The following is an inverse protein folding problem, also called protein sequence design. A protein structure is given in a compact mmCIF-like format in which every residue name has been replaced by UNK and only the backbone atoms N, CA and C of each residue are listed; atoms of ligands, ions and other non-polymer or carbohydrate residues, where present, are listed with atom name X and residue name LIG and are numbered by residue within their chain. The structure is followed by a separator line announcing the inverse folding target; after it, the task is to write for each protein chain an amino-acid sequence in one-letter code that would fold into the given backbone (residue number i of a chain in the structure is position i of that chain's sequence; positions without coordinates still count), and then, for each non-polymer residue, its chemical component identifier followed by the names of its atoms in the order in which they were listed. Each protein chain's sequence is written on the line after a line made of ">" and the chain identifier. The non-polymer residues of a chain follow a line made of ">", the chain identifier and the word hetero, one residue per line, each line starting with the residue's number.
data_IF_238877367862
#
_entry.id   IF_238877367862
#
_cell.length_a   1.000
_cell.length_b   1.000
_cell.length_c   1.000
_cell.angle_alpha   90.00
_cell.angle_beta   90.00
_cell.angle_gamma   90.00
#
_symmetry.space_group_name_H-M   'P 1'
#
loop_
_entity.id
_entity.type
_entity.pdbx_description
1 polymer ?
#
# COMPACT_ATOMS: atom_id res chain seq x y z
N UNK A 1 26.87 70.58 17.07
CA UNK A 1 26.63 69.53 15.42
C UNK A 1 25.53 68.82 15.16
N UNK A 2 24.34 69.16 14.92
CA UNK A 2 23.32 68.39 15.03
C UNK A 2 23.75 67.90 12.65
N UNK A 3 23.77 66.53 12.98
CA UNK A 3 23.14 66.04 11.71
C UNK A 3 21.94 65.59 11.40
N UNK A 4 21.45 66.21 10.94
CA UNK A 4 19.88 65.63 10.25
C UNK A 4 19.87 64.40 9.06
N UNK A 5 19.61 63.33 10.08
CA UNK A 5 19.40 62.28 9.09
C UNK A 5 18.64 62.44 8.27
N UNK A 6 18.75 62.67 6.60
CA UNK A 6 17.85 62.77 5.78
C UNK A 6 16.65 61.79 5.97
N UNK A 7 15.69 62.03 5.59
CA UNK A 7 14.34 61.43 5.51
C UNK A 7 14.18 60.69 4.06
N UNK A 8 14.80 58.55 4.12
CA UNK A 8 14.14 58.46 3.51
C UNK A 8 13.10 58.89 2.55
N UNK A 9 12.89 59.32 0.92
CA UNK A 9 11.88 59.42 0.92
C UNK A 9 10.97 58.00 0.67
N UNK A 10 9.92 56.93 1.21
CA UNK A 10 9.45 56.10 0.87
C UNK A 10 8.32 56.23 -0.22
N UNK A 11 8.79 55.77 -1.14
CA UNK A 11 7.97 55.38 -2.25
C UNK A 11 6.56 54.34 -2.19
N UNK A 12 5.47 54.42 -1.60
CA UNK A 12 4.14 53.56 -1.20
C UNK A 12 4.19 52.64 -1.64
N UNK A 13 4.27 53.12 -3.54
CA UNK A 13 3.99 52.25 -4.72
C UNK A 13 4.79 50.85 -4.93
N UNK A 14 6.07 51.69 -4.38
CA UNK A 14 7.22 50.43 -4.72
C UNK A 14 7.28 49.61 -3.38
N UNK A 15 7.03 50.12 -1.95
CA UNK A 15 6.94 48.77 -1.11
C UNK A 15 5.40 48.15 -1.39
N UNK A 16 4.46 48.43 -1.47
CA UNK A 16 3.22 47.74 -1.65
C UNK A 16 3.24 46.74 -2.78
N UNK A 17 4.10 46.78 -4.00
CA UNK A 17 4.66 46.05 -4.87
C UNK A 17 6.10 44.92 -4.28
N UNK A 18 6.52 45.74 -3.11
CA UNK A 18 7.55 44.58 -3.11
C UNK A 18 7.15 43.53 -1.96
N UNK A 19 5.92 44.27 -0.96
CA UNK A 19 5.44 43.64 0.08
C UNK A 19 3.93 42.58 -0.80
N UNK A 20 4.02 42.54 -1.89
CA UNK A 20 3.53 42.07 -2.64
C UNK A 20 3.81 40.77 -3.30
N UNK A 21 5.10 40.95 -3.74
CA UNK A 21 6.09 39.83 -4.25
C UNK A 21 6.30 39.25 -2.82
N UNK A 22 6.77 40.02 -1.87
CA UNK A 22 7.15 38.46 -0.70
C UNK A 22 5.77 37.87 -0.23
N UNK A 23 4.55 38.18 -0.08
CA UNK A 23 3.31 37.55 0.25
C UNK A 23 3.17 36.23 -0.96
N UNK A 24 3.06 36.70 -2.00
CA UNK A 24 3.70 35.72 -3.19
C UNK A 24 4.69 34.30 -3.17
N UNK A 25 5.97 34.59 -2.99
CA UNK A 25 6.97 34.18 -2.54
C UNK A 25 6.92 33.42 -1.56
N UNK A 26 6.52 33.61 -0.37
CA UNK A 26 6.30 33.41 1.11
C UNK A 26 4.99 32.01 0.39
N UNK A 27 3.58 32.34 0.14
CA UNK A 27 3.12 31.44 -0.03
C UNK A 27 4.14 29.73 -1.38
N UNK A 28 3.96 30.61 -2.13
CA UNK A 28 4.88 29.66 -3.18
C UNK A 28 5.87 28.52 -2.31
N UNK A 29 6.70 29.28 -1.65
CA UNK A 29 7.78 28.41 -0.69
C UNK A 29 6.72 27.15 0.31
N UNK A 30 5.71 28.04 1.21
CA UNK A 30 4.87 27.32 1.58
C UNK A 30 4.52 26.11 0.67
N UNK A 31 3.87 26.56 -0.33
CA UNK A 31 2.95 25.39 -1.43
C UNK A 31 4.52 24.59 -1.77
N UNK A 32 5.35 24.44 -2.02
CA UNK A 32 6.53 24.22 -2.28
C UNK A 32 6.79 23.00 -0.83
N UNK A 33 7.07 23.41 0.30
CA UNK A 33 7.08 23.21 1.19
C UNK A 33 6.32 22.04 1.46
N UNK A 34 4.91 22.05 1.36
CA UNK A 34 3.52 21.67 1.43
C UNK A 34 3.84 20.06 0.90
N UNK A 35 3.93 20.73 -0.68
CA UNK A 35 4.11 19.59 -1.70
C UNK A 35 5.09 18.58 -1.21
N UNK A 36 6.21 19.22 -0.61
CA UNK A 36 8.01 18.49 -0.69
C UNK A 36 7.04 17.63 0.84
N UNK A 37 6.34 18.23 2.06
CA UNK A 37 6.18 17.43 2.59
C UNK A 37 5.38 16.10 2.52
N UNK A 38 4.38 16.12 1.60
CA UNK A 38 3.47 15.06 1.11
C UNK A 38 4.30 14.20 0.66
N UNK A 39 5.09 14.29 -0.31
CA UNK A 39 6.16 13.59 -0.17
C UNK A 39 6.91 12.72 0.86
N UNK A 40 7.54 13.12 2.01
CA UNK A 40 7.83 12.67 3.14
C UNK A 40 6.35 11.90 3.85
N UNK A 41 5.04 12.87 3.73
CA UNK A 41 4.39 12.16 5.06
C UNK A 41 4.12 10.52 4.38
N UNK A 42 3.96 9.86 3.12
CA UNK A 42 3.98 8.72 2.79
C UNK A 42 5.15 7.63 3.91
N UNK A 43 6.31 8.02 3.26
CA UNK A 43 7.74 6.87 4.18
C UNK A 43 7.49 7.24 6.16
N UNK A 44 7.08 8.33 6.64
CA UNK A 44 6.84 8.74 7.60
C UNK A 44 5.71 7.68 7.99
N UNK A 45 4.42 7.93 7.36
CA UNK A 45 3.26 6.71 8.16
C UNK A 45 3.86 5.51 8.02
N UNK A 46 4.23 5.15 6.92
CA UNK A 46 4.75 3.62 6.81
C UNK A 46 5.76 3.24 7.87
N UNK A 47 6.96 3.76 8.17
CA UNK A 47 7.50 3.79 9.11
C UNK A 47 6.75 4.12 10.86
N UNK A 48 5.94 4.67 10.81
CA UNK A 48 5.14 4.70 11.96
C UNK A 48 4.44 3.02 11.68
N UNK A 49 3.81 2.71 10.98
CA UNK A 49 3.22 1.47 10.86
C UNK A 49 3.79 0.56 11.09
N UNK A 50 5.25 0.33 10.47
CA UNK A 50 5.95 -0.84 10.71
C UNK A 50 6.54 -0.58 12.38
N UNK A 51 7.35 0.60 12.69
CA UNK A 51 7.39 0.43 13.77
C UNK A 51 6.15 0.19 14.84
N UNK A 52 5.30 0.42 14.75
CA UNK A 52 4.06 0.21 15.58
C UNK A 52 3.81 -1.19 15.60
N UNK A 53 4.33 -2.20 14.60
CA UNK A 53 3.83 -3.51 14.26
C UNK A 53 5.20 -4.05 14.82
N UNK A 54 6.21 -3.56 15.21
CA UNK A 54 7.40 -4.45 15.61
C UNK A 54 7.65 -3.67 16.61
N UNK A 55 6.73 -2.97 17.51
CA UNK A 55 7.26 -2.45 19.30
C UNK A 55 7.32 -4.02 20.32
N UNK A 56 6.26 -4.83 19.95
CA UNK A 56 6.14 -6.20 20.79
C UNK A 56 7.23 -6.61 20.65
N UNK A 57 8.33 -6.78 19.74
CA UNK A 57 8.89 -7.57 19.48
C UNK A 57 10.32 -7.11 20.50
N UNK A 58 10.67 -5.57 20.15
CA UNK A 58 11.43 -4.39 20.18
C UNK A 58 11.63 -5.05 22.39
N UNK A 59 10.25 -4.60 22.56
CA UNK A 59 9.51 -4.71 23.78
C UNK A 59 10.25 -6.38 24.75
N UNK A 60 10.04 -7.18 24.10
CA UNK A 60 10.74 -8.47 24.22
C UNK A 60 12.00 -8.62 24.37
N UNK A 61 12.81 -8.44 23.42
CA UNK A 61 14.47 -7.89 23.51
C UNK A 61 14.69 -6.95 24.43
N UNK A 62 14.41 -5.97 24.89
CA UNK A 62 14.59 -4.98 26.19
C UNK A 62 14.31 -5.60 27.11
N UNK A 63 13.13 -6.61 27.48
CA UNK A 63 12.78 -7.08 29.10
C UNK A 63 14.17 -8.69 29.13
N UNK A 64 14.67 -8.43 27.97
CA UNK A 64 16.28 -9.57 28.01
C UNK A 64 16.97 -8.85 28.05
N UNK A 65 17.13 -7.72 28.48
CA UNK A 65 18.31 -6.72 28.96
C UNK A 65 19.18 -6.09 27.63
N UNK A 66 18.70 -6.19 26.29
CA UNK A 66 19.35 -6.11 24.98
C UNK A 66 18.71 -4.44 25.12
N UNK A 67 19.74 -3.16 24.41
CA UNK A 67 19.50 -2.24 24.46
C UNK A 67 18.53 -2.06 23.10
N UNK A 68 17.64 -0.71 23.67
CA UNK A 68 16.17 -0.82 22.47
C UNK A 68 16.75 -0.62 20.19
N UNK A 69 17.73 0.18 21.05
CA UNK A 69 18.43 0.29 19.37
C UNK A 69 19.11 -0.68 18.78
N UNK A 70 19.87 -1.53 19.50
CA UNK A 70 20.51 -2.47 19.34
C UNK A 70 19.49 -3.48 18.99
N UNK A 71 18.39 -3.60 19.53
CA UNK A 71 16.86 -4.68 19.02
C UNK A 71 16.52 -3.98 17.56
N UNK A 72 16.54 -2.84 17.56
CA UNK A 72 15.60 -1.83 16.74
C UNK A 72 16.77 -2.40 15.32
N UNK A 73 17.77 -2.33 15.21
CA UNK A 73 18.99 -2.54 14.30
C UNK A 73 18.33 -3.72 13.78
N UNK A 74 18.72 -4.75 14.89
CA UNK A 74 18.55 -6.23 14.57
C UNK A 74 17.36 -6.54 14.01
N UNK A 75 16.41 -6.01 14.39
CA UNK A 75 15.30 -6.64 14.20
C UNK A 75 14.87 -6.10 12.81
N UNK A 76 15.36 -4.70 12.54
CA UNK A 76 15.03 -4.30 10.90
C UNK A 76 16.11 -4.67 10.17
N UNK A 77 16.82 -4.98 10.44
CA UNK A 77 18.21 -5.95 9.59
C UNK A 77 17.90 -6.84 9.39
N UNK A 78 17.14 -8.05 10.13
CA UNK A 78 16.50 -9.43 9.75
C UNK A 78 15.33 -9.41 8.67
N UNK A 79 14.64 -8.24 9.12
CA UNK A 79 13.62 -8.03 8.30
C UNK A 79 14.27 -7.99 6.96
N UNK A 80 15.36 -6.60 6.64
CA UNK A 80 15.32 -6.51 5.30
C UNK A 80 16.24 -7.31 4.86
N UNK A 81 17.19 -8.51 5.43
CA UNK A 81 17.90 -9.52 5.01
C UNK A 81 16.48 -10.20 4.39
N UNK A 82 15.39 -10.54 5.30
CA UNK A 82 14.91 -11.38 4.59
C UNK A 82 13.58 -10.72 3.40
N UNK A 83 13.57 -9.93 3.34
CA UNK A 83 13.01 -9.17 2.11
C UNK A 83 13.85 -8.87 0.86
N UNK A 84 14.78 -9.10 1.00
CA UNK A 84 15.86 -9.08 0.50
C UNK A 84 16.37 -10.55 -0.72
N UNK A 85 16.40 -11.60 0.60
CA UNK A 85 16.18 -13.19 0.15
C UNK A 85 14.94 -13.34 -0.85
N UNK A 86 13.57 -12.99 -0.42
CA UNK A 86 12.53 -13.40 -0.80
C UNK A 86 12.66 -12.35 -1.93
N UNK A 87 13.00 -11.52 -2.60
CA UNK A 87 13.39 -11.08 -3.58
C UNK A 87 13.70 -11.60 -4.58
N UNK A 88 15.20 -12.06 -3.95
CA UNK A 88 16.08 -12.72 -5.05
C UNK A 88 15.73 -14.28 -5.36
N UNK A 89 14.91 -14.96 -4.21
CA UNK A 89 14.11 -16.58 -4.44
C UNK A 89 12.53 -16.04 -5.44
N UNK A 90 12.27 -15.15 -5.09
CA UNK A 90 11.08 -15.21 -5.94
C UNK A 90 11.30 -14.44 -7.64
N UNK A 91 12.76 -13.49 -7.83
CA UNK A 91 12.98 -13.18 -9.12
C UNK A 91 13.23 -14.42 -10.33
N UNK A 92 14.04 -15.38 -10.19
CA UNK A 92 14.13 -16.58 -11.13
C UNK A 92 12.75 -17.04 -11.30
N UNK A 93 11.66 -17.15 -10.74
CA UNK A 93 10.41 -17.73 -10.46
C UNK A 93 9.40 -16.63 -11.65
N UNK A 94 9.59 -15.56 -11.43
CA UNK A 94 8.87 -14.30 -11.81
C UNK A 94 9.51 -14.28 -13.44
N UNK A 95 10.64 -13.97 -13.48
CA UNK A 95 11.58 -14.14 -14.57
C UNK A 95 11.38 -15.48 -16.04
N UNK A 96 11.28 -16.74 -14.80
CA UNK A 96 11.00 -17.61 -15.72
C UNK A 96 9.36 -17.45 -16.44
N UNK A 97 8.49 -17.05 -15.55
CA UNK A 97 6.85 -16.96 -15.79
C UNK A 97 6.88 -16.25 -17.06
N UNK A 98 7.60 -14.81 -17.01
CA UNK A 98 7.69 -13.84 -17.39
C UNK A 98 8.17 -14.28 -19.14
N UNK A 99 9.35 -15.01 -18.97
CA UNK A 99 9.86 -15.84 -20.53
C UNK A 99 8.70 -16.82 -20.64
N UNK A 100 7.80 -17.66 -20.11
CA UNK A 100 7.21 -18.73 -20.40
C UNK A 100 6.32 -17.69 -21.21
N UNK A 101 5.71 -16.69 -20.54
CA UNK A 101 4.39 -16.27 -21.45
C UNK A 101 4.72 -15.43 -22.53
N UNK A 102 5.96 -14.80 -22.69
CA UNK A 102 6.69 -14.28 -23.77
C UNK A 102 6.89 -15.32 -25.24
N UNK A 103 7.38 -16.53 -24.73
CA UNK A 103 7.41 -17.73 -25.71
C UNK A 103 5.95 -18.12 -26.11
N UNK A 104 5.33 -18.14 -24.85
CA UNK A 104 3.45 -18.31 -25.38
C UNK A 104 2.92 -17.49 -25.56
N UNK A 105 3.24 -15.87 -25.90
CA UNK A 105 2.69 -14.81 -25.87
C UNK A 105 1.28 -15.23 -27.59
N UNK A 106 1.96 -15.73 -28.40
CA UNK A 106 1.46 -15.58 -29.83
C UNK A 106 0.65 -16.65 -29.65
N UNK A 107 0.61 -17.92 -29.41
CA UNK A 107 -0.66 -19.03 -28.71
C UNK A 107 -1.58 -18.53 -27.94
N UNK A 108 -1.59 -17.53 -27.06
CA UNK A 108 -1.81 -17.07 -25.99
C UNK A 108 -2.99 -15.91 -26.79
N UNK A 109 -2.65 -15.27 -27.55
CA UNK A 109 -3.11 -13.88 -28.44
C UNK A 109 -4.18 -14.74 -29.33
N UNK A 110 -3.54 -16.10 -30.02
CA UNK A 110 -4.51 -16.77 -31.05
C UNK A 110 -5.94 -17.01 -29.99
N UNK A 111 -5.65 -17.90 -29.19
CA UNK A 111 -6.83 -17.93 -28.06
C UNK A 111 -7.48 -17.02 -27.49
N UNK A 112 -6.72 -16.22 -27.02
CA UNK A 112 -7.70 -15.21 -26.31
C UNK A 112 -8.46 -14.59 -27.85
N UNK A 113 -7.64 -14.37 -28.64
CA UNK A 113 -8.61 -13.65 -29.85
C UNK A 113 -10.09 -14.75 -30.48
N UNK A 114 -9.58 -15.99 -30.76
CA UNK A 114 -10.77 -17.12 -31.15
C UNK A 114 -11.88 -16.91 -29.56
N UNK A 115 -11.55 -16.96 -28.55
CA UNK A 115 -12.42 -17.15 -27.34
C UNK A 115 -12.92 -15.73 -27.24
N UNK A 116 -12.41 -14.55 -27.24
CA UNK A 116 -13.02 -13.10 -27.67
C UNK A 116 -13.67 -13.26 -29.11
N UNK A 117 -13.87 -13.56 -29.93
CA UNK A 117 -14.58 -13.68 -31.48
C UNK A 117 -15.73 -14.45 -31.04
N UNK A 118 -15.40 -15.84 -30.48
CA UNK A 118 -16.62 -16.77 -29.81
C UNK A 118 -17.64 -15.77 -28.50
N UNK A 119 -17.21 -15.03 -27.46
CA UNK A 119 -18.14 -14.33 -27.02
C UNK A 119 -18.48 -13.24 -27.76
N UNK A 120 -18.09 -12.63 -28.59
CA UNK A 120 -18.63 -11.35 -29.34
C UNK A 120 -19.64 -12.15 -30.33
N UNK A 121 -19.51 -12.74 -30.60
CA UNK A 121 -20.48 -13.67 -31.33
C UNK A 121 -21.42 -14.22 -31.04
N UNK A 122 -21.25 -14.40 -29.77
CA UNK A 122 -22.41 -15.11 -28.38
C UNK A 122 -23.45 -13.45 -28.02
N UNK A 123 -22.58 -12.57 -27.98
CA UNK A 123 -22.83 -11.16 -27.28
C UNK A 123 -23.87 -10.27 -28.22
N UNK A 124 -23.44 -10.89 -29.93
CA UNK A 124 -23.58 -9.96 -31.03
C UNK A 124 -25.31 -10.49 -31.11
N UNK A 125 -25.76 -11.92 -30.84
CA UNK A 125 -27.11 -12.05 -30.69
C UNK A 125 -27.73 -11.38 -29.42
N UNK A 126 -27.29 -10.70 -28.62
CA UNK A 126 -27.90 -9.79 -27.23
C UNK A 126 -27.89 -8.02 -27.99
N UNK A 127 -26.51 -7.83 -28.17
CA UNK A 127 -26.92 -6.23 -28.39
C UNK A 127 -25.90 -5.71 -30.03
N UNK A 128 -26.26 -4.66 -29.91
CA UNK A 128 -26.40 -3.72 -31.59
C UNK A 128 -24.64 -4.11 -31.79
N UNK A 129 -24.47 -4.49 -32.71
CA UNK A 129 -23.10 -4.96 -33.53
C UNK A 129 -22.05 -4.03 -33.41
N UNK A 130 -22.33 -2.26 -33.78
CA UNK A 130 -21.54 -1.44 -33.90
C UNK A 130 -20.34 -1.35 -32.24
N UNK A 131 -21.38 -1.38 -31.29
CA UNK A 131 -20.22 -1.21 -30.08
C UNK A 131 -19.15 -2.10 -29.71
N UNK A 132 -19.69 -3.47 -30.32
CA UNK A 132 -19.02 -4.23 -29.70
C UNK A 132 -17.58 -4.58 -30.87
N UNK A 133 -17.56 -4.47 -31.95
CA UNK A 133 -16.31 -4.39 -32.88
C UNK A 133 -15.56 -3.22 -32.11
N UNK A 134 -16.27 -1.99 -31.56
CA UNK A 134 -15.56 -0.99 -31.24
C UNK A 134 -14.62 -1.66 -30.21
N UNK A 135 -15.36 -1.86 -29.06
CA UNK A 135 -14.51 -2.72 -28.12
C UNK A 135 -13.57 -3.98 -28.18
N UNK A 136 -14.00 -4.64 -29.24
CA UNK A 136 -13.00 -5.82 -29.83
C UNK A 136 -12.02 -5.28 -30.41
N UNK A 137 -11.78 -4.09 -31.23
CA UNK A 137 -11.18 -3.05 -32.31
C UNK A 137 -9.91 -3.06 -31.14
N UNK A 138 -10.62 -2.10 -29.66
CA UNK A 138 -10.11 -1.40 -28.54
C UNK A 138 -8.74 -2.50 -27.62
N UNK A 139 -9.68 -3.81 -27.31
CA UNK A 139 -8.95 -4.84 -26.58
C UNK A 139 -8.02 -5.83 -27.53
N UNK A 140 -8.23 -6.03 -28.66
CA UNK A 140 -7.40 -6.33 -29.73
C UNK A 140 -5.64 -5.24 -29.64
N UNK A 141 -6.25 -4.10 -29.69
CA UNK A 141 -5.01 -2.79 -30.23
C UNK A 141 -3.98 -2.86 -28.54
N UNK A 142 -5.01 -2.87 -27.53
CA UNK A 142 -4.40 -3.06 -26.21
C UNK A 142 -3.22 -4.35 -25.94
N UNK A 143 -4.36 -5.24 -26.49
CA UNK A 143 -3.24 -6.25 -26.21
C UNK A 143 -2.11 -6.22 -27.19
N UNK A 144 -2.03 -5.83 -28.65
CA UNK A 144 -1.05 -5.87 -29.77
C UNK A 144 0.03 -4.49 -29.04
N UNK A 145 -0.36 -3.62 -28.08
CA UNK A 145 0.59 -2.26 -27.99
C UNK A 145 1.27 -2.99 -26.99
N UNK A 146 1.45 -3.92 -25.77
CA UNK A 146 2.31 -3.91 -24.79
C UNK A 146 3.59 -4.41 -25.76
N UNK A 147 4.65 -4.00 -25.73
CA UNK A 147 5.81 -4.53 -26.50
C UNK A 147 6.48 -4.21 -24.73
N UNK A 148 7.03 -5.69 -24.76
CA UNK A 148 7.88 -5.88 -23.35
C UNK A 148 7.88 -5.21 -22.34
N UNK A 149 7.10 -6.01 -21.16
CA UNK A 149 6.89 -4.98 -19.98
C UNK A 149 8.81 -4.65 -19.24
N UNK A 150 9.52 -5.06 -19.85
CA UNK A 150 10.69 -5.42 -19.08
C UNK A 150 11.68 -5.42 -19.82
N UNK A 151 12.19 -4.29 -20.48
CA UNK A 151 13.14 -3.75 -20.77
C UNK A 151 13.83 -2.52 -21.49
N UNK A 152 13.79 -1.59 -20.69
CA UNK A 152 14.23 -0.02 -20.64
C UNK A 152 14.99 0.54 -19.44
N UNK A 153 16.24 1.04 -20.01
CA UNK A 153 16.63 2.19 -18.95
C UNK A 153 16.09 2.97 -18.04
N UNK A 154 14.94 3.12 -18.98
CA UNK A 154 13.73 4.09 -17.58
C UNK A 154 13.16 3.35 -16.26
N UNK A 155 12.80 2.25 -16.97
CA UNK A 155 12.21 1.35 -15.41
C UNK A 155 13.27 0.65 -14.52
N UNK A 156 14.78 0.79 -14.49
CA UNK A 156 15.66 0.74 -13.53
C UNK A 156 15.87 2.38 -12.62
N UNK A 157 15.37 3.29 -13.44
CA UNK A 157 15.50 4.79 -12.74
C UNK A 157 14.08 4.89 -12.32
N UNK A 158 12.80 4.18 -12.32
CA UNK A 158 11.37 4.18 -11.32
C UNK A 158 11.73 3.21 -10.33
N UNK A 159 13.01 2.33 -10.12
CA UNK A 159 13.07 1.37 -9.01
C UNK A 159 13.84 2.56 -7.64
N UNK A 160 14.60 3.88 -8.31
CA UNK A 160 15.21 4.69 -7.51
C UNK A 160 14.04 5.46 -6.44
N UNK A 161 13.14 5.79 -6.81
CA UNK A 161 12.31 6.45 -5.80
C UNK A 161 11.59 5.18 -5.21
N UNK A 162 11.63 4.12 -5.25
CA UNK A 162 10.91 3.30 -4.36
C UNK A 162 12.21 2.76 -3.22
N UNK A 163 13.39 2.81 -3.81
CA UNK A 163 14.45 2.37 -2.99
C UNK A 163 14.68 3.38 -1.82
N UNK A 164 14.51 4.66 -2.08
CA UNK A 164 14.40 6.25 -1.55
C UNK A 164 13.24 5.82 -0.53
N UNK A 165 12.20 5.33 -1.03
CA UNK A 165 10.91 5.74 -0.04
C UNK A 165 11.10 4.40 1.52
N UNK A 166 11.88 3.29 0.92
CA UNK A 166 11.69 2.23 1.33
C UNK A 166 13.31 2.37 2.51
N UNK A 167 14.26 3.22 2.37
CA UNK A 167 15.55 3.60 3.20
C UNK A 167 14.70 4.77 4.13
N UNK A 168 13.96 5.47 4.01
CA UNK A 168 13.40 6.74 4.39
C UNK A 168 11.92 6.17 5.84
N UNK A 169 11.43 5.18 5.09
CA UNK A 169 10.16 3.85 6.19
C UNK A 169 11.78 3.51 7.11
N UNK A 170 12.36 2.95 6.52
CA UNK A 170 13.33 2.13 7.76
C UNK A 170 14.21 3.16 8.81
N UNK A 171 14.52 4.55 7.94
CA UNK A 171 15.15 5.18 8.97
C UNK A 171 13.94 5.85 10.34
N UNK A 172 12.77 5.89 9.68
CA UNK A 172 11.49 6.68 10.25
C UNK A 172 11.38 5.28 11.47
N UNK A 173 11.04 4.14 11.28
CA UNK A 173 10.85 2.85 11.82
C UNK A 173 11.52 2.83 12.88
N UNK A 174 13.32 2.85 12.97
CA UNK A 174 14.66 2.55 13.64
C UNK A 174 14.71 4.00 14.89
N UNK A 175 14.13 5.09 14.03
CA UNK A 175 14.21 6.03 15.38
C UNK A 175 12.78 5.76 16.38
N UNK A 176 11.90 5.71 15.73
CA UNK A 176 10.45 5.55 16.55
C UNK A 176 10.62 4.12 17.68
N UNK A 177 11.49 3.02 17.39
CA UNK A 177 11.90 2.04 17.88
C UNK A 177 12.84 2.38 19.00
N UNK A 178 13.84 2.52 18.70
CA UNK A 178 15.14 3.41 19.28
C UNK A 178 14.48 4.68 20.05
N UNK A 179 13.96 5.36 20.09
CA UNK A 179 13.54 6.91 20.43
C UNK A 179 12.29 7.01 21.11
N UNK A 180 11.46 6.12 20.80
CA UNK A 180 9.93 6.24 20.75
C UNK A 180 9.12 7.15 22.25
N UNK A 181 9.99 6.64 23.00
CA UNK A 181 9.86 7.38 24.68
C UNK A 181 10.13 8.78 24.61
N UNK A 182 11.26 9.10 24.12
CA UNK A 182 11.41 10.53 23.88
C UNK A 182 10.93 11.08 23.28
N UNK A 183 10.60 10.94 21.93
CA UNK A 183 10.05 11.50 20.94
C UNK A 183 8.08 11.48 21.64
N UNK A 184 7.74 11.20 21.89
CA UNK A 184 6.37 10.77 22.61
C UNK A 184 6.43 11.87 23.65
N UNK A 185 7.47 11.87 24.47
CA UNK A 185 7.31 12.45 25.75
C UNK A 185 7.28 14.06 25.26
N UNK A 186 8.37 14.38 24.15
CA UNK A 186 8.70 15.78 23.07
C UNK A 186 7.16 16.35 23.05
N UNK A 187 6.53 15.53 21.69
CA UNK A 187 5.41 16.04 21.70
C UNK A 187 4.15 16.07 22.94
N UNK A 188 3.84 15.06 23.34
CA UNK A 188 3.50 15.73 24.84
C UNK A 188 3.24 16.50 25.50
N UNK A 189 4.90 17.24 25.46
CA UNK A 189 4.95 18.49 25.97
C UNK A 189 4.65 19.59 25.37
N UNK A 190 4.74 19.41 24.10
CA UNK A 190 3.90 20.53 23.36
C UNK A 190 2.62 21.08 23.48
N UNK A 191 1.59 19.99 24.52
CA UNK A 191 0.25 19.96 24.32
C UNK A 191 -0.01 21.19 25.64
N UNK A 192 -1.18 22.31 25.85
CA UNK A 192 -1.36 22.76 26.50
C UNK A 192 -2.39 21.55 27.67
N UNK A 193 -1.76 22.39 29.35
CA UNK A 193 -2.18 21.46 30.46
C UNK A 193 -3.87 21.36 30.27
N UNK A 194 -4.57 21.65 29.54
CA UNK A 194 -6.20 21.81 29.58
C UNK A 194 -6.37 20.94 28.54
N UNK A 195 -5.23 20.54 27.61
CA UNK A 195 -6.40 19.01 26.75
C UNK A 195 -5.24 17.91 26.91
N UNK A 196 -4.29 17.91 27.58
CA UNK A 196 -3.38 17.06 28.35
C UNK A 196 -4.04 15.65 28.35
N UNK A 197 -4.77 15.62 29.45
CA UNK A 197 -5.72 14.17 29.71
C UNK A 197 -6.00 13.85 28.22
N UNK A 198 -6.88 14.12 27.83
CA UNK A 198 -7.71 14.22 26.33
C UNK A 198 -6.71 13.35 25.58
N UNK A 199 -5.05 14.48 25.23
CA UNK A 199 -4.54 14.14 24.20
C UNK A 199 -3.72 12.65 24.36
N UNK A 200 -3.53 12.42 25.65
CA UNK A 200 -2.85 11.14 26.11
C UNK A 200 -3.69 9.87 26.20
N UNK A 201 -5.52 10.08 25.86
CA UNK A 201 -5.98 8.95 25.84
C UNK A 201 -5.75 8.75 24.68
N UNK A 202 -6.26 9.94 23.58
CA UNK A 202 -6.16 9.93 22.22
C UNK A 202 -5.08 9.12 21.64
N UNK A 203 -3.73 9.42 22.03
CA UNK A 203 -2.59 8.52 21.54
C UNK A 203 -2.50 7.60 22.06
N UNK A 204 -2.97 6.94 23.02
CA UNK A 204 -3.28 5.50 23.62
C UNK A 204 -3.52 4.79 22.73
N UNK A 205 -5.27 5.35 22.55
CA UNK A 205 -6.54 5.03 22.11
C UNK A 205 -5.84 4.17 20.47
N UNK A 206 -5.54 5.37 19.93
CA UNK A 206 -5.03 5.44 18.25
C UNK A 206 -3.83 4.27 18.02
N UNK A 207 -2.57 4.52 19.39
CA UNK A 207 -1.92 3.19 19.09
C UNK A 207 -2.25 1.97 19.12
N UNK A 208 -2.93 2.09 19.85
CA UNK A 208 -3.46 0.41 20.44
C UNK A 208 -4.58 0.15 19.24
N UNK A 209 -5.58 0.70 18.53
CA UNK A 209 -6.07 0.53 17.54
C UNK A 209 -5.51 0.15 16.16
N UNK A 210 -4.78 0.91 16.02
CA UNK A 210 -3.59 0.94 14.94
C UNK A 210 -2.56 -0.71 14.97
N UNK A 211 -2.02 -0.53 16.13
CA UNK A 211 -1.57 -2.12 16.24
C UNK A 211 -1.96 -3.04 16.58
N UNK A 212 -3.33 -3.56 17.16
CA UNK A 212 -4.51 -4.71 16.93
C UNK A 212 -4.57 -4.67 15.45
N UNK A 213 -4.80 -3.73 14.70
CA UNK A 213 -5.07 -3.41 13.21
C UNK A 213 -4.03 -4.14 11.97
N UNK A 214 -2.91 -3.89 12.69
CA UNK A 214 -1.70 -4.04 11.82
C UNK A 214 -1.53 -5.68 12.50
N UNK A 215 -1.22 -6.31 13.10
CA UNK A 215 -1.58 -7.34 13.72
C UNK A 215 -2.44 -8.26 13.26
N UNK A 216 -3.57 -7.87 13.17
CA UNK A 216 -4.48 -8.12 12.84
C UNK A 216 -4.61 -8.88 11.13
N UNK A 217 -3.98 -7.59 10.26
CA UNK A 217 -4.24 -7.46 8.91
C UNK A 217 -2.93 -8.37 8.42
N UNK A 218 -1.38 -8.55 9.13
CA UNK A 218 -0.67 -9.45 9.21
C UNK A 218 -0.74 -10.81 9.24
N UNK A 219 -1.29 -11.38 10.08
CA UNK A 219 -2.09 -12.56 10.35
C UNK A 219 -3.16 -13.20 9.09
N UNK A 220 -4.22 -12.09 9.11
CA UNK A 220 -4.76 -12.65 7.65
C UNK A 220 -4.19 -12.61 6.64
N UNK A 221 -3.33 -12.02 6.46
CA UNK A 221 -2.16 -12.18 4.71
C UNK A 221 -1.77 -13.19 4.87
N UNK A 222 -1.18 -13.66 5.37
CA UNK A 222 -0.36 -14.65 6.05
C UNK A 222 -1.28 -15.61 5.54
N UNK A 223 -2.25 -15.64 6.34
CA UNK A 223 -3.31 -17.09 6.41
C UNK A 223 -3.78 -17.13 4.95
N UNK A 224 -3.61 -16.21 4.34
CA UNK A 224 -5.24 -15.93 3.14
C UNK A 224 -3.65 -16.43 2.08
N UNK A 225 -2.47 -16.49 2.22
CA UNK A 225 -1.51 -16.12 1.33
C UNK A 225 -1.08 -18.00 1.45
N UNK A 226 -0.98 -18.29 2.60
CA UNK A 226 -1.04 -19.61 2.80
C UNK A 226 -2.20 -20.91 2.33
N UNK A 227 -3.21 -20.41 2.57
CA UNK A 227 -4.44 -21.37 1.87
C UNK A 227 -4.67 -20.96 0.25
N UNK A 228 -4.36 -19.83 -0.19
CA UNK A 228 -4.29 -19.76 -1.47
C UNK A 228 -3.30 -20.46 -2.05
N UNK A 229 -1.98 -20.56 -1.86
CA UNK A 229 -0.72 -21.36 -2.31
C UNK A 229 -0.97 -23.20 -1.92
N UNK A 230 -2.12 -23.51 -0.90
CA UNK A 230 -1.79 -25.00 -0.50
C UNK A 230 -3.27 -25.05 -1.53
N UNK A 231 -4.16 -24.35 -2.14
CA UNK A 231 -5.40 -24.98 -2.63
C UNK A 231 -5.13 -24.85 -3.91
N UNK A 232 -3.82 -24.01 -5.02
CA UNK A 232 -3.71 -23.96 -5.87
C UNK A 232 -2.56 -25.33 -5.88
N UNK A 233 -1.52 -25.55 -4.99
CA UNK A 233 -1.25 -25.94 -5.51
C UNK A 233 -1.62 -27.93 -5.67
N UNK A 234 -2.70 -27.42 -4.36
CA UNK A 234 -3.66 -29.58 -5.08
C UNK A 234 -4.01 -29.09 -5.98
N UNK A 235 -4.67 -27.96 -6.76
CA UNK A 235 -5.71 -28.26 -8.02
C UNK A 235 -3.91 -28.28 -9.06
N UNK A 236 -3.11 -28.41 -9.18
CA UNK A 236 -1.91 -28.14 -9.82
C UNK A 236 -1.39 -26.98 -10.57
N UNK A 237 -2.04 -26.06 -10.11
CA UNK A 237 -1.73 -24.72 -10.87
C UNK A 237 -0.16 -24.71 -10.57
N UNK A 238 0.26 -24.32 -11.80
CA UNK A 238 2.19 -23.79 -12.49
C UNK A 238 2.23 -22.73 -11.17
N UNK A 239 3.31 -22.48 -10.76
CA UNK A 239 3.83 -21.64 -9.65
C UNK A 239 2.30 -21.14 -8.87
N UNK A 240 2.50 -22.30 -7.99
CA UNK A 240 0.98 -22.46 -7.11
C UNK A 240 1.42 -21.16 -5.65
N UNK A 241 2.95 -21.98 -5.44
CA UNK A 241 3.26 -21.15 -3.50
C UNK A 241 3.61 -19.77 -4.13
N UNK A 242 3.74 -19.43 -5.03
CA UNK A 242 4.61 -18.31 -5.80
C UNK A 242 3.01 -17.27 -5.76
N UNK A 243 1.96 -17.36 -6.54
CA UNK A 243 0.35 -17.08 -6.11
C UNK A 243 0.46 -16.70 -4.97
N UNK A 244 0.49 -17.91 -4.35
CA UNK A 244 -0.13 -17.56 -2.68
C UNK A 244 0.76 -16.65 -2.07
N UNK A 245 2.11 -16.76 -2.42
CA UNK A 245 2.71 -15.68 -1.30
C UNK A 245 2.42 -14.12 -2.60
N UNK A 246 2.34 -13.98 -3.15
CA UNK A 246 1.80 -13.09 -3.98
C UNK A 246 0.58 -12.33 -3.54
N UNK A 247 -0.87 -13.20 -3.40
CA UNK A 247 -1.94 -12.90 -3.16
C UNK A 247 -1.67 -12.56 -1.32
N UNK A 248 -0.63 -13.27 -0.65
CA UNK A 248 -1.07 -12.99 0.43
C UNK A 248 -0.30 -11.74 1.33
N UNK A 249 0.72 -11.13 0.34
CA UNK A 249 1.40 -9.66 0.01
C UNK A 249 0.03 -8.88 -0.11
N UNK A 250 -0.31 -8.91 -0.92
CA UNK A 250 -1.24 -8.19 -1.77
C UNK A 250 -2.73 -8.08 -0.49
N UNK A 251 -2.60 -9.04 -0.39
CA UNK A 251 -3.80 -8.93 1.00
C UNK A 251 -3.40 -8.22 1.92
N UNK A 252 -2.32 -7.85 2.19
CA UNK A 252 -2.00 -6.72 2.99
C UNK A 252 -2.87 -5.30 3.31
N UNK A 253 -3.30 -5.05 1.48
CA UNK A 253 -4.13 -4.27 1.20
C UNK A 253 -5.52 -5.05 1.28
N UNK A 254 -6.81 -4.84 2.01
CA UNK A 254 -7.68 -5.77 1.93
C UNK A 254 -8.37 -5.04 0.19
N UNK A 255 -9.02 -6.74 -0.03
CA UNK A 255 -9.73 -6.66 -1.34
C UNK A 255 -8.45 -6.84 -2.47
N UNK A 256 -7.56 -6.50 -2.49
CA UNK A 256 -6.33 -6.95 -3.05
C UNK A 256 -5.84 -8.30 -3.84
N UNK A 257 -5.92 -9.18 -2.31
CA UNK A 257 -5.09 -10.47 -2.12
C UNK A 257 -6.47 -11.57 -3.23
N UNK A 258 -7.40 -11.47 -3.25
CA UNK A 258 -8.30 -12.18 -4.59
C UNK A 258 -7.64 -12.19 -5.50
N UNK A 259 -7.88 -10.68 -6.29
CA UNK A 259 -7.42 -9.91 -7.36
C UNK A 259 -6.38 -10.55 -7.77
N UNK A 260 -4.97 -10.31 -6.61
CA UNK A 260 -3.76 -10.61 -6.96
C UNK A 260 -3.64 -12.38 -7.07
N UNK A 261 -3.97 -13.11 -6.49
CA UNK A 261 -4.12 -14.45 -6.60
C UNK A 261 -4.64 -14.89 -7.49
N UNK A 262 -5.80 -14.55 -7.98
CA UNK A 262 -6.97 -15.07 -9.00
C UNK A 262 -7.23 -14.40 -10.30
N UNK A 263 -6.46 -13.54 -10.39
CA UNK A 263 -5.70 -13.22 -11.89
C UNK A 263 -5.58 -13.95 -12.77
N UNK A 264 -4.35 -14.23 -11.72
CA UNK A 264 -2.42 -15.23 -12.36
C UNK A 264 -3.06 -16.79 -12.14
N UNK A 265 -4.01 -17.11 -11.62
CA UNK A 265 -4.29 -18.36 -11.46
C UNK A 265 -4.77 -18.79 -12.23
N UNK A 266 -6.34 -17.93 -12.55
CA UNK A 266 -7.21 -18.13 -14.09
C UNK A 266 -6.72 -18.08 -15.17
N UNK A 267 -5.72 -16.81 -15.15
CA UNK A 267 -5.43 -16.31 -16.34
C UNK A 267 -4.34 -18.19 -17.25
N UNK A 268 -3.56 -18.60 -16.27
CA UNK A 268 -2.66 -19.90 -16.43
C UNK A 268 -3.57 -20.70 -16.79
N UNK A 269 -5.43 -21.06 -16.00
CA UNK A 269 -5.85 -22.12 -16.71
C UNK A 269 -6.60 -21.87 -18.02
N UNK A 270 -6.95 -20.70 -18.32
CA UNK A 270 -7.44 -19.91 -19.52
C UNK A 270 -7.09 -20.62 -21.02
N UNK A 271 -5.35 -20.32 -20.59
CA UNK A 271 -4.33 -20.07 -21.38
C UNK A 271 -3.87 -21.60 -21.95
N UNK A 272 -4.43 -23.07 -20.69
CA UNK A 272 -4.29 -24.64 -21.03
C UNK A 272 -2.80 -24.84 -20.24
N UNK A 273 -2.31 -24.00 -18.94
CA UNK A 273 -1.14 -24.07 -18.70
C UNK A 273 -1.63 -25.43 -17.53
N UNK A 274 -2.62 -25.19 -16.78
CA UNK A 274 -3.12 -26.56 -15.81
C UNK A 274 -4.16 -27.08 -16.46
N UNK A 275 -3.64 -28.75 -15.41
CA UNK A 275 -5.16 -30.09 -16.08
C UNK A 275 -6.71 -29.27 -15.29
N UNK A 276 -6.59 -28.40 -14.53
CA UNK A 276 -7.80 -27.87 -13.73
C UNK A 276 -8.49 -27.32 -14.12
N UNK A 277 -9.79 -27.37 -15.03
CA UNK A 277 -10.24 -26.23 -15.75
C UNK A 277 -10.47 -24.94 -14.54
N UNK A 278 -10.30 -23.67 -15.67
CA UNK A 278 -10.72 -22.22 -14.97
C UNK A 278 -12.02 -21.94 -13.60
N UNK A 279 -12.81 -22.75 -14.13
CA UNK A 279 -13.86 -22.12 -13.69
C UNK A 279 -13.31 -23.27 -12.13
N UNK A 280 -12.66 -24.59 -11.81
CA UNK A 280 -12.79 -25.24 -10.84
C UNK A 280 -11.54 -24.32 -9.61
N UNK A 281 -10.91 -23.40 -10.23
CA UNK A 281 -9.87 -23.05 -10.11
C UNK A 281 -10.48 -21.50 -9.00
N UNK A 282 -11.48 -20.88 -10.23
CA UNK A 282 -12.32 -19.64 -9.70
C UNK A 282 -12.99 -19.98 -8.40
N UNK A 283 -13.98 -21.47 -8.39
CA UNK A 283 -14.71 -21.56 -7.58
C UNK A 283 -13.67 -21.69 -6.27
N UNK A 284 -12.78 -22.68 -6.17
CA UNK A 284 -12.03 -23.12 -5.01
C UNK A 284 -11.04 -21.20 -4.31
N UNK A 285 -11.10 -20.55 -5.15
CA UNK A 285 -10.71 -19.48 -4.94
C UNK A 285 -11.86 -18.15 -3.85
N UNK A 286 -13.11 -18.56 -4.68
CA UNK A 286 -14.23 -18.07 -4.44
C UNK A 286 -14.73 -18.63 -2.91
N UNK A 287 -14.26 -19.48 -2.77
CA UNK A 287 -14.55 -21.10 -1.27
C UNK A 287 -13.33 -19.79 -0.50
N UNK A 288 -12.17 -20.12 -0.69
CA UNK A 288 -11.25 -19.38 -0.10
C UNK A 288 -11.28 -18.02 0.51
N UNK A 289 -12.54 -16.87 -0.35
CA UNK A 289 -12.61 -15.88 0.07
C UNK A 289 -13.68 -15.73 1.34
N UNK A 290 -14.78 -16.80 0.61
CA UNK A 290 -15.66 -16.79 1.59
C UNK A 290 -15.76 -17.45 3.12
N UNK A 291 -14.33 -18.44 3.37
CA UNK A 291 -13.52 -18.71 4.79
C UNK A 291 -13.06 -17.69 5.22
N UNK A 292 -12.08 -16.72 4.43
CA UNK A 292 -11.79 -15.18 4.70
C UNK A 292 -12.37 -14.16 5.42
N UNK A 293 -13.38 -14.18 5.12
CA UNK A 293 -14.77 -13.05 5.16
C UNK A 293 -15.58 -13.28 6.14
N UNK A 294 -15.65 -14.81 6.84
CA UNK A 294 -16.38 -15.48 7.62
C UNK A 294 -15.85 -15.82 8.39
N UNK A 295 -14.63 -16.38 8.52
CA UNK A 295 -13.73 -16.93 9.43
C UNK A 295 -12.81 -16.26 9.99
N UNK A 296 -11.78 -16.19 9.04
CA UNK A 296 -10.33 -15.53 9.33
C UNK A 296 -10.61 -14.23 9.35
N UNK A 297 -10.73 -13.06 8.61
CA UNK A 297 -11.04 -11.97 8.93
C UNK A 297 -11.87 -11.12 10.22
N UNK A 298 -12.94 -11.83 10.57
CA UNK A 298 -13.35 -11.62 11.82
C UNK A 298 -12.44 -12.24 13.37
N UNK A 299 -11.59 -13.40 12.78
CA UNK A 299 -10.85 -14.05 14.21
C UNK A 299 -9.65 -13.28 14.12
N UNK A 300 -9.01 -12.66 13.20
CA UNK A 300 -8.22 -11.34 12.95
C UNK A 300 -8.05 -9.90 13.73
N UNK A 301 -8.68 -9.38 12.53
CA UNK A 301 -8.99 -8.17 12.24
C UNK A 301 -10.42 -7.83 12.81
N UNK A 302 -11.09 -8.30 12.66
CA UNK A 302 -13.02 -7.80 12.90
C UNK A 302 -13.21 -7.06 14.30
N UNK A 303 -12.10 -7.10 15.39
CA UNK A 303 -12.80 -6.05 16.38
C UNK A 303 -11.80 -4.56 16.21
N UNK A 304 -11.27 -4.85 15.75
CA UNK A 304 -9.86 -3.75 15.71
C UNK A 304 -10.29 -2.07 15.47
N UNK A 305 -10.83 -1.58 14.46
CA UNK A 305 -11.50 -0.44 13.78
C UNK A 305 -12.74 -0.15 13.83
N UNK A 306 -14.05 -1.11 13.37
CA UNK A 306 -15.55 -1.01 13.36
C UNK A 306 -15.52 -0.15 12.19
N UNK A 307 -14.97 -0.07 11.10
CA UNK A 307 -15.57 0.28 9.94
C UNK A 307 -16.64 -0.03 9.32
N UNK A 308 -17.36 0.41 8.52
CA UNK A 308 -18.26 -0.01 7.45
C UNK A 308 -17.57 -0.30 6.06
N UNK A 309 -17.94 -1.65 5.41
CA UNK A 309 -17.10 -1.54 4.31
C UNK A 309 -17.18 -0.61 3.00
N UNK A 310 -17.70 0.07 3.15
CA UNK A 310 -18.24 1.32 1.94
C UNK A 310 -16.51 2.14 2.51
N UNK A 311 -17.10 2.48 3.81
CA UNK A 311 -15.45 3.45 4.09
C UNK A 311 -14.08 3.38 3.82
N UNK A 312 -13.68 1.65 4.02
CA UNK A 312 -12.47 0.55 3.46
C UNK A 312 -12.65 1.56 2.09
N UNK A 313 -13.02 1.01 1.31
CA UNK A 313 -13.48 0.92 -0.27
C UNK A 313 -13.06 2.21 -0.97
N UNK A 314 -13.66 3.43 -0.11
CA UNK A 314 -13.11 4.82 -0.46
C UNK A 314 -11.84 5.00 -0.10
N UNK A 315 -11.60 4.78 0.99
CA UNK A 315 -10.31 4.84 1.97
C UNK A 315 -9.45 4.48 0.91
N UNK A 316 -9.59 2.73 0.20
CA UNK A 316 -8.33 2.32 -0.63
C UNK A 316 -8.28 3.16 -2.16
N UNK A 317 -9.57 3.58 -2.65
CA UNK A 317 -9.60 4.92 -3.23
C UNK A 317 -8.96 5.85 -3.41
N UNK A 318 -9.09 6.44 -2.40
CA UNK A 318 -8.55 8.05 -2.00
C UNK A 318 -7.22 7.45 -1.94
N UNK A 319 -6.38 6.53 -0.81
CA UNK A 319 -5.27 6.12 -1.15
C UNK A 319 -4.62 5.71 -2.60
N UNK A 320 -4.86 4.90 -3.26
CA UNK A 320 -4.87 4.88 -4.21
C UNK A 320 -4.24 5.78 -5.54
N UNK A 321 -4.90 6.59 -5.55
CA UNK A 321 -4.73 8.28 -6.07
C UNK A 321 -3.73 9.11 -5.73
N UNK A 322 -3.46 9.01 -4.27
CA UNK A 322 -2.55 9.66 -3.54
C UNK A 322 -1.41 9.37 -3.02
N UNK A 323 -1.31 7.83 -3.04
CA UNK A 323 0.23 7.32 -2.54
C UNK A 323 0.31 5.97 -3.16
N UNK A 324 -0.47 5.46 -4.49
CA UNK A 324 -0.62 4.13 -4.86
C UNK A 324 -0.75 3.22 -4.33
N UNK A 325 0.04 1.97 -4.14
CA UNK A 325 0.08 0.52 -3.43
C UNK A 325 0.45 1.02 -2.18
N UNK A 326 1.11 1.94 -1.43
CA UNK A 326 1.39 2.62 -0.28
C UNK A 326 0.29 3.35 0.22
N UNK A 327 -0.17 3.56 -0.55
CA UNK A 327 -1.19 4.80 0.60
C UNK A 327 -2.45 4.25 0.17
N UNK A 328 -2.64 3.25 -0.49
CA UNK A 328 -3.94 2.19 0.27
C UNK A 328 -3.46 1.42 0.98
N UNK A 329 -2.29 0.85 1.64
CA UNK A 329 -2.43 0.32 2.56
C UNK A 329 -1.91 1.13 4.14
N UNK A 330 -1.90 2.14 3.70
CA UNK A 330 -2.02 3.35 5.06
C UNK A 330 -3.47 4.12 5.19
N UNK A 331 -4.01 3.89 3.92
CA UNK A 331 -5.71 4.27 3.82
C UNK A 331 -6.50 3.89 5.06
N UNK A 332 -6.57 3.14 5.47
CA UNK A 332 -7.79 1.91 6.61
C UNK A 332 -6.86 2.43 7.74
N UNK A 333 -5.83 2.18 8.37
CA UNK A 333 -5.35 3.02 10.04
C UNK A 333 -5.74 4.40 9.94
N UNK A 334 -5.39 5.13 8.15
CA UNK A 334 -5.61 6.48 8.76
C UNK A 334 -6.96 7.00 8.86
N UNK A 335 -8.01 6.41 8.92
CA UNK A 335 -9.57 6.11 8.63
C UNK A 335 -9.72 5.86 10.02
N UNK A 336 -9.34 4.43 10.46
CA UNK A 336 -9.33 4.42 11.98
C UNK A 336 -8.85 5.81 12.92
N UNK A 337 -8.13 5.97 12.62
CA UNK A 337 -7.20 7.54 13.65
C UNK A 337 -8.09 8.93 13.40
N UNK A 338 -8.94 9.08 12.25
CA UNK A 338 -9.87 10.14 12.06
C UNK A 338 -10.97 9.78 13.00
N UNK A 339 -11.70 8.08 12.57
CA UNK A 339 -13.00 7.68 13.21
C UNK A 339 -12.46 8.27 14.45
N UNK A 340 -11.37 7.84 15.37
CA UNK A 340 -10.73 7.93 16.74
C UNK A 340 -10.97 9.28 17.87
N UNK A 341 -10.24 9.75 16.72
CA UNK A 341 -10.27 11.17 16.62
C UNK A 341 -11.38 11.70 17.02
N UNK A 342 -12.82 11.66 16.19
CA UNK A 342 -14.08 12.48 15.93
C UNK A 342 -14.20 11.76 17.51
N UNK A 343 -14.80 10.87 17.78
CA UNK A 343 -15.46 9.92 18.44
C UNK A 343 -14.72 10.72 20.00
N UNK A 344 -13.68 11.00 19.98
CA UNK A 344 -13.21 11.59 21.27
C UNK A 344 -13.36 12.49 21.69
N UNK A 345 -13.29 13.28 20.40
CA UNK A 345 -14.04 14.69 20.28
C UNK A 345 -14.85 15.42 20.79
N UNK A 346 -15.67 14.43 20.08
CA UNK A 346 -17.39 14.42 20.75
C UNK A 346 -17.68 13.92 21.83
N UNK A 347 -16.69 12.99 23.17
CA UNK A 347 -16.79 12.52 24.03
C UNK A 347 -16.47 13.98 25.07
N UNK A 348 -15.67 14.65 24.65
CA UNK A 348 -15.34 15.66 25.33
C UNK A 348 -15.86 17.28 25.54
N UNK A 349 -17.05 17.41 24.47
CA UNK A 349 -17.84 18.44 24.39
C UNK A 349 -19.09 18.20 24.98
#
# INVERSE_FOLDING_TARGET
>A
LNATVPARKTNPVGDRILAGCWIVLVVALLGAVAMSAWMLLLPLLMGYLLATLLIPVIERLDRRGIPRAVSAGGVLGVLTAAAGLLVVLATPVVVAQIQFFQSHSREYLEIASSRLTGLVDFLSRLVPHRELELAKQMALSRLSSHGSPFGSLQELFDILPLLENALLTLVVAFFLLAKGAEIRSAFVGLIPNRYFEMSLRLLYRVQRQTADYLRGQSLDSLANGILVGIVLTILQVPYALFIGVFAGLANAVPLLGPIAGGIPAIALALLGATATPWWVIAAALFVIHMIDNMVIYPATVGGSLHLPPWVVILGIAIGSHTGGIVGMLVAVPMIGLLRGFVIELHASL
#
